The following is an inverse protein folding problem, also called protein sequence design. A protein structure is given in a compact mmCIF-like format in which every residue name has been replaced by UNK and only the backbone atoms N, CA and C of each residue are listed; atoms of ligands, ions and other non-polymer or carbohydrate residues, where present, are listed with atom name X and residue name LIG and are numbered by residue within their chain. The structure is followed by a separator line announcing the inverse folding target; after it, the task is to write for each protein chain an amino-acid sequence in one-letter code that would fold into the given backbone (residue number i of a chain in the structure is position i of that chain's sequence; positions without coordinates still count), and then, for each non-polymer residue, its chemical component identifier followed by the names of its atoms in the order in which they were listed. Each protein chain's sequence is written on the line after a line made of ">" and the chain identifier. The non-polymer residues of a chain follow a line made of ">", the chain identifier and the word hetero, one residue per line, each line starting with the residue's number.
data_IF_564815183449
#
_entry.id   IF_564815183449
#
_cell.length_a   1.000
_cell.length_b   1.000
_cell.length_c   1.000
_cell.angle_alpha   90.00
_cell.angle_beta   90.00
_cell.angle_gamma   90.00
#
_symmetry.space_group_name_H-M   'P 1'
#
loop_
_entity.id
_entity.type
_entity.pdbx_description
1 polymer ?
#
# COMPACT_ATOMS: atom_id res chain seq x y z
N UNK A 1 -5.21 -11.31 -26.34
CA UNK A 1 -4.65 -12.40 -25.60
C UNK A 1 -5.39 -12.41 -24.41
N UNK A 2 -5.91 -14.19 -24.19
CA UNK A 2 -6.64 -14.42 -23.00
C UNK A 2 -5.33 -14.24 -21.73
N UNK A 3 -5.46 -13.50 -20.69
CA UNK A 3 -4.08 -13.58 -19.98
C UNK A 3 -4.56 -15.02 -18.94
N UNK A 4 -3.57 -16.28 -19.36
CA UNK A 4 -3.63 -16.95 -18.94
C UNK A 4 -3.03 -16.92 -17.20
N UNK A 5 -3.69 -17.47 -16.33
CA UNK A 5 -3.48 -17.06 -14.70
C UNK A 5 -1.64 -18.13 -14.62
N UNK A 6 -1.08 -18.01 -14.76
CA UNK A 6 0.05 -18.74 -14.01
C UNK A 6 0.09 -19.08 -12.41
N UNK A 7 0.00 -20.61 -12.78
CA UNK A 7 -0.03 -21.34 -11.41
C UNK A 7 1.39 -21.05 -10.67
N UNK A 8 1.07 -21.61 -9.27
CA UNK A 8 2.60 -21.85 -8.54
C UNK A 8 1.87 -22.50 -7.39
N UNK A 9 2.54 -23.37 -7.16
CA UNK A 9 2.93 -24.28 -6.17
C UNK A 9 3.99 -24.12 -4.83
N UNK A 10 3.23 -24.19 -3.38
CA UNK A 10 4.27 -23.71 -2.56
C UNK A 10 4.35 -24.84 -1.63
N UNK A 11 5.36 -24.83 -0.78
CA UNK A 11 5.16 -25.19 0.66
C UNK A 11 4.99 -24.16 1.73
N UNK A 12 4.06 -24.26 2.30
CA UNK A 12 3.99 -23.71 3.39
C UNK A 12 4.13 -24.39 5.10
N UNK A 13 4.42 -23.70 6.16
CA UNK A 13 4.69 -24.52 7.06
C UNK A 13 2.96 -24.46 7.66
N UNK A 14 2.98 -25.44 8.53
CA UNK A 14 1.73 -26.29 8.86
C UNK A 14 0.68 -25.43 9.55
N UNK A 15 1.53 -24.58 10.38
CA UNK A 15 0.51 -22.92 10.99
C UNK A 15 0.23 -22.20 10.48
N UNK A 16 1.09 -21.69 9.20
CA UNK A 16 0.59 -20.60 8.16
C UNK A 16 -0.63 -21.49 7.71
N UNK A 17 -0.82 -22.16 7.09
CA UNK A 17 -1.82 -23.03 6.23
C UNK A 17 -2.99 -23.08 7.10
N UNK A 18 -2.75 -23.77 8.38
CA UNK A 18 -3.77 -23.65 9.38
C UNK A 18 -4.44 -22.26 9.84
N UNK A 19 -3.55 -20.99 9.48
CA UNK A 19 -4.25 -19.49 9.78
C UNK A 19 -5.39 -19.32 8.01
N UNK A 20 -3.94 -19.79 7.56
CA UNK A 20 -4.98 -19.21 6.17
C UNK A 20 -6.26 -20.14 5.82
N UNK A 21 -6.24 -21.25 6.29
CA UNK A 21 -7.49 -22.19 6.49
C UNK A 21 -8.82 -21.42 7.07
N UNK A 22 -8.47 -20.74 8.46
CA UNK A 22 -9.21 -20.59 9.41
C UNK A 22 -9.45 -18.99 8.71
N UNK A 23 -9.28 -18.26 7.74
CA UNK A 23 -9.14 -16.82 7.40
C UNK A 23 -10.43 -17.45 6.30
N UNK A 24 -10.17 -18.53 5.09
CA UNK A 24 -10.61 -18.83 4.42
C UNK A 24 -12.17 -19.47 4.63
N UNK A 25 -12.37 -20.28 5.56
CA UNK A 25 -13.36 -20.42 6.46
C UNK A 25 -14.65 -19.07 6.64
N UNK A 26 -13.63 -18.10 7.60
CA UNK A 26 -14.41 -17.09 8.15
C UNK A 26 -14.71 -16.01 7.01
N UNK A 27 -13.92 -15.92 5.96
CA UNK A 27 -14.49 -15.56 4.52
C UNK A 27 -15.41 -15.75 3.72
N UNK A 28 -15.53 -17.29 3.67
CA UNK A 28 -16.24 -18.19 2.80
C UNK A 28 -15.35 -17.97 1.29
N UNK A 29 -14.17 -17.97 1.31
CA UNK A 29 -12.89 -17.70 0.56
C UNK A 29 -12.67 -19.00 -0.39
N UNK A 30 -11.74 -19.13 -1.62
CA UNK A 30 -11.06 -20.41 -2.17
C UNK A 30 -9.41 -19.88 -1.19
N UNK A 31 -8.76 -21.05 -1.17
CA UNK A 31 -7.50 -21.17 -0.98
C UNK A 31 -6.77 -19.81 -1.90
N UNK A 32 -7.36 -20.19 -3.12
CA UNK A 32 -6.22 -19.09 -4.25
C UNK A 32 -6.50 -17.36 -3.92
N UNK A 33 -7.98 -17.05 -3.44
CA UNK A 33 -8.60 -15.89 -2.87
C UNK A 33 -7.90 -14.96 -1.76
N UNK A 34 -7.63 -15.85 -0.80
CA UNK A 34 -6.87 -15.75 0.56
C UNK A 34 -5.70 -15.60 -0.09
N UNK A 35 -4.80 -16.10 -0.68
CA UNK A 35 -3.43 -16.39 -1.11
C UNK A 35 -2.76 -14.70 -1.99
N UNK A 36 -3.67 -14.74 -3.33
CA UNK A 36 -4.15 -13.64 -3.60
C UNK A 36 -4.46 -12.17 -3.00
N UNK A 37 -5.09 -12.18 -2.20
CA UNK A 37 -5.00 -11.22 -1.44
C UNK A 37 -4.26 -10.85 -0.31
N UNK A 38 -3.60 -11.87 -0.08
CA UNK A 38 -2.02 -11.51 1.20
C UNK A 38 -1.08 -11.01 0.22
N UNK A 39 -0.97 -11.56 -1.08
CA UNK A 39 0.24 -10.89 -1.98
C UNK A 39 -0.22 -9.55 -2.34
N UNK A 40 -1.46 -9.24 -2.96
CA UNK A 40 -1.60 -7.61 -2.94
C UNK A 40 -1.18 -6.46 -1.73
N UNK A 41 -1.39 -7.38 -0.28
CA UNK A 41 -1.52 -6.35 0.72
C UNK A 41 0.31 -6.83 0.70
N UNK A 42 1.08 -7.51 0.58
CA UNK A 42 2.27 -7.41 1.10
C UNK A 42 3.08 -6.47 0.06
N UNK A 43 2.63 -6.63 -1.09
CA UNK A 43 3.15 -5.42 -2.59
C UNK A 43 3.10 -4.09 -2.00
N UNK A 44 1.30 -3.98 -1.74
CA UNK A 44 1.12 -2.57 -1.19
C UNK A 44 1.93 -1.86 -0.39
N UNK A 45 2.00 -2.68 1.07
CA UNK A 45 2.84 -2.73 1.67
C UNK A 45 4.37 -1.94 2.00
N UNK A 46 5.10 -2.98 0.63
CA UNK A 46 6.22 -2.91 0.11
C UNK A 46 6.76 -1.81 -0.63
N UNK A 47 5.28 -1.37 -1.27
CA UNK A 47 5.37 -0.28 -1.73
C UNK A 47 5.30 1.23 -1.35
N UNK A 48 4.44 0.95 -0.23
CA UNK A 48 4.33 2.22 1.12
C UNK A 48 5.55 2.58 1.37
N UNK A 49 6.35 1.44 2.04
CA UNK A 49 8.01 1.33 3.14
C UNK A 49 8.85 1.95 1.61
N UNK A 50 8.62 1.58 0.68
CA UNK A 50 9.29 2.03 -0.24
C UNK A 50 9.95 3.43 -0.24
N UNK A 51 8.45 3.88 -0.61
CA UNK A 51 8.01 6.10 -1.20
C UNK A 51 8.38 6.61 0.54
N UNK A 52 7.95 5.99 1.56
CA UNK A 52 8.78 6.62 2.56
C UNK A 52 10.01 6.46 2.99
N UNK A 53 11.02 5.60 2.44
CA UNK A 53 12.09 5.16 2.25
C UNK A 53 12.69 6.96 1.65
N UNK A 54 12.20 6.71 0.45
CA UNK A 54 12.78 7.88 -0.48
C UNK A 54 12.38 9.14 -0.02
N UNK A 55 11.33 9.20 0.60
CA UNK A 55 10.98 10.85 1.04
C UNK A 55 11.94 11.21 2.18
N UNK A 56 11.99 10.53 2.94
CA UNK A 56 13.45 10.61 4.22
C UNK A 56 14.41 10.81 3.30
N UNK A 57 14.80 10.00 3.01
CA UNK A 57 16.21 10.06 2.03
C UNK A 57 16.25 11.14 1.63
N UNK A 58 15.50 11.22 0.70
CA UNK A 58 15.14 12.96 -0.16
C UNK A 58 15.34 13.92 1.10
N UNK A 59 14.43 13.64 2.08
CA UNK A 59 14.32 15.53 2.65
C UNK A 59 15.70 15.58 3.51
N UNK A 60 16.44 14.06 3.95
CA UNK A 60 17.56 14.26 4.87
C UNK A 60 18.97 15.38 3.83
N UNK A 61 18.99 15.04 2.81
CA UNK A 61 19.89 14.90 1.76
C UNK A 61 19.56 17.05 1.37
N UNK A 62 17.97 16.88 0.78
CA UNK A 62 17.68 17.93 0.39
C UNK A 62 16.76 18.88 1.23
N UNK A 63 16.64 19.17 2.22
CA UNK A 63 15.59 19.64 2.86
C UNK A 63 14.87 21.02 2.56
N UNK A 64 13.66 20.47 2.36
CA UNK A 64 12.24 21.78 1.77
C UNK A 64 12.55 22.92 2.67
N UNK A 65 13.12 23.96 1.61
CA UNK A 65 13.08 25.50 2.13
C UNK A 65 11.92 26.09 2.40
N UNK A 66 12.19 27.28 3.44
CA UNK A 66 10.33 27.66 3.52
C UNK A 66 10.14 28.11 2.39
N UNK A 67 10.96 28.89 1.41
CA UNK A 67 10.34 29.59 -0.06
C UNK A 67 9.66 28.28 -0.91
N UNK A 68 9.74 27.19 -0.68
CA UNK A 68 8.62 25.25 -0.99
C UNK A 68 7.85 25.69 -0.01
N UNK A 69 7.90 25.75 0.91
CA UNK A 69 6.87 25.40 1.92
C UNK A 69 5.54 26.42 1.79
N UNK A 70 6.13 27.69 1.41
CA UNK A 70 4.93 28.51 1.46
C UNK A 70 3.91 28.62 0.03
N UNK A 71 4.87 27.97 -1.26
CA UNK A 71 4.44 27.55 -2.92
C UNK A 71 3.86 26.63 -2.35
N UNK A 72 3.68 25.29 -1.63
CA UNK A 72 3.22 24.43 -1.09
C UNK A 72 1.71 24.97 -0.15
N UNK A 73 1.97 25.50 0.33
CA UNK A 73 0.54 25.98 1.14
C UNK A 73 0.13 26.80 0.49
N UNK A 74 -0.25 27.57 -0.58
CA UNK A 74 -0.34 28.58 -1.27
C UNK A 74 -1.24 27.76 -2.10
N UNK A 75 -0.51 26.50 -2.97
CA UNK A 75 -1.08 25.71 -3.83
C UNK A 75 -2.16 24.81 -3.35
N UNK A 76 -2.07 24.62 -2.06
CA UNK A 76 -3.03 23.37 -1.23
C UNK A 76 -4.40 24.42 -0.55
N UNK A 77 -4.15 26.02 -0.72
CA UNK A 77 -5.57 26.98 -0.26
C UNK A 77 -6.02 26.91 -1.63
N UNK A 78 -5.19 27.17 -2.22
CA UNK A 78 -6.08 27.45 -4.03
C UNK A 78 -6.73 25.99 -4.19
N UNK A 79 -6.31 24.93 -4.06
CA UNK A 79 -7.07 23.54 -4.80
C UNK A 79 -8.56 23.41 -3.75
N UNK A 80 -8.07 23.83 -2.64
CA UNK A 80 -9.06 23.23 -1.36
C UNK A 80 -9.32 24.66 -0.66
N UNK A 81 -10.19 25.73 -1.04
CA UNK A 81 -10.39 26.84 -0.50
C UNK A 81 -10.97 26.32 0.92
N UNK A 82 -10.53 26.66 1.82
CA UNK A 82 -11.14 26.64 3.51
C UNK A 82 -12.43 27.62 3.03
N UNK A 83 -14.04 26.43 2.86
CA UNK A 83 -15.01 27.37 3.33
C UNK A 83 -15.07 27.65 4.89
N UNK A 84 -15.18 29.18 4.41
CA UNK A 84 -15.62 29.72 6.10
C UNK A 84 -16.80 29.38 6.49
N UNK A 85 -17.00 28.71 7.50
CA UNK A 85 -18.08 28.53 8.31
C UNK A 85 -18.68 29.94 8.45
N UNK A 86 -20.03 30.31 8.21
CA UNK A 86 -20.80 30.86 8.51
C UNK A 86 -21.45 31.07 9.77
#
# INVERSE_FOLDING_TARGET
>A
MARSAVKLAISLPPEDFQEMERLRRKFKASRSAVVRQALRTYFQLRRQQALVRQYVEGYRKYPESPGELAGFEQAQLDAFPLEKRK
#
